data_IF_926442922619
#
_entry.id   IF_926442922619
#
_cell.length_a   1.000
_cell.length_b   1.000
_cell.length_c   1.000
_cell.angle_alpha   90.00
_cell.angle_beta   90.00
_cell.angle_gamma   90.00
#
_symmetry.space_group_name_H-M   'P 1'
#
loop_
_entity.id
_entity.type
_entity.pdbx_description
1 polymer ?
#
# COMPACT_ATOMS: atom_id res chain seq x y z
N UNK A 1 -10.34 3.94 -11.98
CA UNK A 1 -10.88 3.05 -12.17
C UNK A 1 -12.35 2.88 -11.65
N UNK A 2 -13.15 3.73 -10.90
CA UNK A 2 -14.23 3.70 -10.29
C UNK A 2 -15.39 4.08 -11.84
N UNK A 3 -15.32 5.28 -12.21
CA UNK A 3 -15.73 5.98 -13.44
C UNK A 3 -15.59 5.34 -14.64
N UNK A 4 -14.31 4.50 -15.31
CA UNK A 4 -14.19 3.82 -16.01
C UNK A 4 -15.11 2.48 -16.30
N UNK A 5 -15.37 1.73 -14.78
CA UNK A 5 -16.10 0.76 -14.57
C UNK A 5 -16.82 0.80 -14.81
N UNK A 6 -18.15 1.94 -14.20
CA UNK A 6 -19.46 2.29 -14.09
C UNK A 6 -19.58 2.86 -15.23
N UNK A 7 -19.01 3.41 -15.89
CA UNK A 7 -19.12 3.84 -17.18
C UNK A 7 -19.55 2.89 -18.60
N UNK A 8 -18.90 1.75 -18.43
CA UNK A 8 -19.04 0.49 -19.29
C UNK A 8 -20.16 -0.04 -19.20
N UNK A 9 -21.08 -0.07 -19.67
CA UNK A 9 -23.01 -0.82 -20.34
C UNK A 9 -22.54 -2.28 -21.31
N UNK A 10 -21.78 -2.82 -20.24
CA UNK A 10 -21.71 -4.43 -20.60
C UNK A 10 -21.48 -4.84 -19.61
N UNK A 11 -22.51 -6.39 -19.38
CA UNK A 11 -22.65 -6.92 -18.26
C UNK A 11 -20.96 -7.94 -18.09
N UNK A 12 -20.60 -8.24 -19.36
CA UNK A 12 -19.35 -8.88 -19.14
C UNK A 12 -17.70 -8.63 -18.75
N UNK A 13 -18.14 -7.64 -17.51
CA UNK A 13 -17.11 -7.16 -16.97
C UNK A 13 -16.55 -7.28 -16.01
N UNK A 14 -15.53 -6.81 -15.20
CA UNK A 14 -14.82 -7.39 -13.97
C UNK A 14 -13.96 -6.65 -13.50
N UNK A 15 -14.00 -6.13 -12.05
CA UNK A 15 -13.03 -5.58 -11.45
C UNK A 15 -12.66 -5.83 -9.95
N UNK A 16 -11.35 -6.04 -10.29
CA UNK A 16 -10.79 -6.69 -8.74
C UNK A 16 -10.20 -6.00 -8.43
N UNK A 17 -9.45 -5.88 -6.92
CA UNK A 17 -7.70 -5.73 -6.73
C UNK A 17 -6.90 -6.49 -7.02
N UNK A 18 -5.99 -6.17 -7.89
CA UNK A 18 -4.73 -6.98 -8.00
C UNK A 18 -4.13 -8.89 -7.23
N UNK A 19 -4.08 -8.12 -5.96
CA UNK A 19 -3.85 -9.15 -5.26
C UNK A 19 -4.79 -10.60 -4.66
N UNK A 20 -5.85 -9.97 -5.04
CA UNK A 20 -7.40 -11.08 -4.91
C UNK A 20 -6.78 -11.51 -5.75
N UNK A 21 -6.96 -11.01 -6.89
CA UNK A 21 -7.16 -11.98 -8.30
C UNK A 21 -6.15 -12.89 -8.18
N UNK A 22 -4.92 -12.40 -7.85
CA UNK A 22 -3.79 -13.53 -7.71
C UNK A 22 -3.78 -14.63 -6.85
N UNK A 23 -4.91 -14.32 -5.43
CA UNK A 23 -4.99 -15.25 -5.06
C UNK A 23 -5.80 -15.89 -5.19
N UNK A 24 -7.52 -15.59 -6.17
CA UNK A 24 -7.87 -16.81 -7.30
C UNK A 24 -6.57 -17.39 -8.04
N UNK A 25 -6.36 -16.59 -8.80
CA UNK A 25 -5.06 -17.32 -9.91
C UNK A 25 -4.69 -18.45 -8.86
N UNK A 26 -3.69 -18.80 -8.08
CA UNK A 26 -3.39 -19.53 -6.90
C UNK A 26 -4.26 -20.44 -6.97
N UNK A 27 -5.42 -20.46 -6.02
CA UNK A 27 -6.34 -21.23 -5.87
C UNK A 27 -6.75 -22.07 -7.34
N UNK A 28 -7.07 -21.54 -8.33
CA UNK A 28 -7.53 -22.41 -9.21
C UNK A 28 -6.61 -22.93 -9.98
N UNK A 29 -4.79 -22.53 -9.85
CA UNK A 29 -3.78 -23.08 -10.44
C UNK A 29 -3.57 -24.31 -9.49
N UNK A 30 -3.97 -24.55 -8.22
CA UNK A 30 -3.88 -25.79 -7.31
C UNK A 30 -4.94 -26.56 -7.40
N UNK A 31 -6.05 -26.21 -7.88
CA UNK A 31 -7.17 -27.29 -8.19
C UNK A 31 -6.44 -28.00 -9.26
N UNK A 32 -6.43 -27.07 -10.46
CA UNK A 32 -5.92 -27.56 -11.95
C UNK A 32 -4.83 -28.39 -11.54
N UNK A 33 -3.75 -28.67 -11.10
CA UNK A 33 -2.58 -29.59 -11.19
C UNK A 33 -3.18 -30.68 -10.24
N UNK A 34 -4.46 -30.83 -9.15
CA UNK A 34 -5.07 -32.02 -9.17
C UNK A 34 -5.61 -32.46 -10.10
N UNK A 35 -6.46 -32.06 -10.67
CA UNK A 35 -7.10 -32.79 -11.70
C UNK A 35 -6.77 -33.45 -13.11
N UNK A 36 -5.99 -32.58 -13.46
CA UNK A 36 -5.39 -33.07 -14.88
C UNK A 36 -3.45 -33.09 -14.69
N UNK A 37 -2.83 -33.80 -15.50
CA UNK A 37 -1.63 -33.73 -15.81
C UNK A 37 -0.88 -33.03 -17.24
N UNK A 38 -0.34 -31.73 -17.13
CA UNK A 38 0.08 -30.63 -17.73
C UNK A 38 0.08 -29.21 -17.32
N UNK A 39 0.24 -28.43 -18.83
CA UNK A 39 0.56 -27.01 -17.78
C UNK A 39 -0.99 -26.77 -17.40
N UNK A 40 -1.28 -25.97 -15.94
CA UNK A 40 -2.59 -25.50 -15.69
C UNK A 40 -2.70 -24.46 -15.86
N UNK A 41 -1.98 -23.50 -17.13
CA UNK A 41 -2.29 -22.07 -17.18
C UNK A 41 -3.57 -21.93 -17.98
N UNK A 42 -3.32 -22.32 -19.21
CA UNK A 42 -4.70 -22.62 -20.18
C UNK A 42 -5.82 -22.66 -19.99
N UNK A 43 -5.84 -24.14 -19.09
CA UNK A 43 -7.69 -24.45 -18.17
C UNK A 43 -7.67 -23.48 -17.29
N UNK A 44 -6.89 -22.74 -16.51
CA UNK A 44 -7.06 -21.80 -15.86
C UNK A 44 -7.73 -20.23 -16.34
N UNK A 45 -6.45 -20.08 -17.24
CA UNK A 45 -6.68 -18.82 -18.23
C UNK A 45 -8.55 -18.84 -18.73
N UNK A 46 -8.84 -20.49 -19.09
CA UNK A 46 -10.39 -20.23 -20.12
C UNK A 46 -11.58 -20.28 -19.02
N UNK A 47 -11.30 -20.89 -17.93
CA UNK A 47 -11.78 -20.57 -16.53
C UNK A 47 -12.27 -18.80 -16.34
N UNK A 48 -11.29 -18.36 -16.29
CA UNK A 48 -11.31 -17.09 -15.89
C UNK A 48 -11.95 -16.14 -17.00
N UNK A 49 -11.83 -16.38 -18.11
CA UNK A 49 -12.28 -15.84 -19.00
C UNK A 49 -13.90 -16.56 -19.92
N UNK A 50 -14.67 -17.03 -19.07
CA UNK A 50 -15.57 -17.34 -19.39
C UNK A 50 -16.51 -15.99 -18.50
N UNK A 51 -17.49 -15.98 -20.14
CA UNK A 51 -18.55 -14.99 -19.64
C UNK A 51 -17.87 -13.35 -19.40
N UNK A 52 -15.97 -13.21 -19.81
CA UNK A 52 -15.41 -11.67 -19.24
C UNK A 52 -14.96 -11.53 -20.57
N UNK A 53 -15.18 -10.26 -21.00
CA UNK A 53 -14.57 -8.79 -21.74
C UNK A 53 -13.55 -8.15 -21.93
N UNK A 54 -13.65 -7.25 -20.21
CA UNK A 54 -12.81 -6.89 -19.28
C UNK A 54 -12.81 -7.02 -18.43
N UNK A 55 -11.24 -6.99 -18.30
CA UNK A 55 -10.81 -7.03 -16.81
C UNK A 55 -10.17 -6.17 -16.05
N UNK A 56 -10.62 -5.57 -15.41
CA UNK A 56 -10.22 -3.95 -14.14
C UNK A 56 -9.60 -4.56 -13.22
N UNK A 57 -8.23 -4.11 -12.82
CA UNK A 57 -6.94 -4.07 -11.87
C UNK A 57 -6.86 -2.58 -11.60
N UNK A 58 -6.95 -3.00 -10.15
CA UNK A 58 -6.32 -1.67 -9.26
C UNK A 58 -5.31 -1.91 -8.80
N UNK A 59 -4.55 -1.38 -8.91
CA UNK A 59 -3.00 -1.17 -8.35
C UNK A 59 -2.17 -2.80 -8.72
N UNK A 60 -1.70 -2.62 -9.85
CA UNK A 60 -1.00 -3.82 -10.37
C UNK A 60 0.74 -3.63 -9.54
N UNK A 61 0.98 -4.89 -9.24
CA UNK A 61 1.83 -4.76 -8.09
C UNK A 61 2.75 -5.92 -8.24
N UNK A 62 4.07 -5.98 -8.41
CA UNK A 62 4.79 -7.35 -8.80
C UNK A 62 5.60 -7.35 -7.58
N UNK A 63 5.79 -8.61 -6.52
CA UNK A 63 6.07 -8.20 -5.56
C UNK A 63 7.68 -9.40 -5.56
N UNK A 64 6.86 -10.73 -5.95
CA UNK A 64 7.79 -11.97 -6.01
C UNK A 64 7.55 -12.81 -7.30
N UNK A 65 9.10 -13.63 -7.49
CA UNK A 65 8.63 -14.34 -8.57
C UNK A 65 7.91 -15.00 -9.18
N UNK A 66 6.88 -15.90 -8.06
CA UNK A 66 6.37 -16.57 -8.52
C UNK A 66 4.84 -16.09 -9.37
N UNK A 67 4.42 -14.89 -8.90
CA UNK A 67 3.63 -13.80 -9.71
C UNK A 67 3.85 -13.59 -10.79
N UNK A 68 4.91 -12.99 -10.72
CA UNK A 68 5.73 -12.98 -12.21
C UNK A 68 5.65 -13.83 -13.55
N UNK A 69 6.40 -15.09 -13.02
CA UNK A 69 6.07 -15.56 -14.18
C UNK A 69 4.30 -16.50 -14.61
N UNK A 70 3.74 -16.16 -13.13
CA UNK A 70 2.14 -16.98 -13.51
C UNK A 70 1.70 -15.79 -14.67
N UNK A 71 1.54 -14.35 -13.93
CA UNK A 71 1.37 -13.22 -14.87
C UNK A 71 1.86 -13.40 -15.98
N UNK A 72 3.17 -13.38 -16.40
CA UNK A 72 3.39 -13.40 -18.01
C UNK A 72 2.58 -13.81 -18.99
N UNK A 73 2.69 -15.52 -18.33
CA UNK A 73 1.91 -16.72 -18.89
C UNK A 73 0.68 -16.38 -19.50
N UNK A 74 -0.56 -15.90 -18.36
CA UNK A 74 -1.70 -15.82 -17.95
C UNK A 74 -2.47 -15.07 -18.50
N UNK A 75 -1.51 -13.29 -18.82
CA UNK A 75 -1.81 -12.24 -19.38
C UNK A 75 -2.22 -12.44 -21.13
N UNK A 76 -0.77 -13.27 -21.42
CA UNK A 76 -0.69 -13.48 -22.70
C UNK A 76 -2.23 -14.36 -23.26
N UNK A 77 -2.43 -15.33 -22.34
CA UNK A 77 -3.13 -16.19 -22.80
C UNK A 77 -4.82 -15.69 -22.82
N UNK A 78 -5.25 -14.52 -21.67
CA UNK A 78 -6.09 -13.92 -22.03
C UNK A 78 -6.28 -12.82 -22.52
N UNK A 79 -5.16 -12.02 -22.96
CA UNK A 79 -5.35 -11.26 -23.77
C UNK A 79 -5.08 -11.60 -25.64
N UNK A 80 -4.28 -12.31 -25.88
CA UNK A 80 -3.98 -12.53 -27.31
C UNK A 80 -4.96 -13.75 -28.02
N UNK A 81 -5.07 -14.70 -26.78
CA UNK A 81 -5.80 -16.05 -27.40
C UNK A 81 -7.40 -15.99 -26.68
N UNK A 82 -7.87 -14.86 -25.67
CA UNK A 82 -8.84 -15.13 -25.43
C UNK A 82 -10.05 -13.52 -25.11
N UNK A 83 -9.14 -13.02 -26.02
CA UNK A 83 -9.54 -11.34 -26.59
C UNK A 83 -9.89 -10.92 -24.96
N UNK A 84 -9.68 -11.10 -24.07
CA UNK A 84 -9.84 -10.11 -22.80
C UNK A 84 -9.26 -8.79 -22.72
N UNK A 85 -10.01 -7.74 -22.50
CA UNK A 85 -9.60 -6.56 -22.60
C UNK A 85 -9.11 -6.37 -21.29
N UNK A 86 -7.34 -6.02 -21.04
CA UNK A 86 -6.98 -5.12 -19.91
C UNK A 86 -7.27 -3.72 -19.39
N UNK A 87 -7.93 -3.43 -18.53
CA UNK A 87 -7.53 -1.87 -18.30
C UNK A 87 -6.56 -2.11 -16.04
N UNK A 88 -5.60 -1.73 -16.35
CA UNK A 88 -5.17 -1.48 -15.49
C UNK A 88 -4.63 -0.07 -14.84
N UNK A 89 -4.53 0.08 -13.32
CA UNK A 89 -3.51 1.25 -12.71
C UNK A 89 -2.52 0.87 -12.28
N UNK A 90 -1.60 1.44 -12.13
CA UNK A 90 -0.52 1.11 -11.69
C UNK A 90 0.41 2.45 -11.31
N UNK A 91 1.41 2.30 -10.04
CA UNK A 91 2.23 3.83 -9.96
C UNK A 91 3.53 3.48 -10.30
N UNK A 92 4.02 2.62 -10.90
CA UNK A 92 5.03 2.51 -11.89
C UNK A 92 4.78 1.81 -13.04
N UNK A 93 5.62 2.53 -14.40
CA UNK A 93 6.25 2.51 -15.74
C UNK A 93 6.12 0.86 -15.41
N UNK A 94 5.36 0.43 -16.94
CA UNK A 94 5.66 -1.14 -17.11
C UNK A 94 6.89 -1.63 -17.06
N UNK A 95 7.75 -0.54 -17.45
CA UNK A 95 9.04 -1.05 -17.51
C UNK A 95 9.81 -1.19 -16.56
N UNK A 96 9.28 -0.40 -15.29
CA UNK A 96 10.12 -0.52 -14.16
C UNK A 96 9.25 -1.87 -13.23
N UNK A 97 8.00 -2.03 -13.34
CA UNK A 97 7.42 -3.42 -13.25
C UNK A 97 8.21 -4.89 -12.72
N UNK A 98 8.60 -5.31 -11.83
CA UNK A 98 9.20 -6.20 -10.91
C UNK A 98 11.24 -5.64 -11.03
N UNK A 99 10.97 -4.74 -10.97
CA UNK A 99 12.60 -3.85 -10.98
C UNK A 99 13.04 -4.34 -9.87
N UNK A 100 14.46 -4.98 -10.06
CA UNK A 100 15.51 -5.63 -9.12
C UNK A 100 14.84 -7.13 -8.33
N UNK A 101 13.73 -7.59 -9.00
CA UNK A 101 13.02 -9.34 -8.85
C UNK A 101 14.24 -9.87 -9.47
N UNK A 102 14.29 -11.04 -8.52
CA UNK A 102 14.47 -12.13 -9.04
C UNK A 102 14.23 -12.87 -10.18
N UNK A 103 15.29 -13.10 -11.29
CA UNK A 103 15.07 -13.51 -12.08
C UNK A 103 14.15 -12.93 -12.79
N UNK A 104 14.09 -11.40 -12.97
CA UNK A 104 13.16 -10.39 -14.03
C UNK A 104 13.56 -10.93 -15.57
N UNK A 105 14.58 -11.48 -16.22
CA UNK A 105 14.70 -11.88 -17.44
C UNK A 105 13.34 -12.65 -18.00
N UNK A 106 12.80 -13.63 -17.46
CA UNK A 106 11.62 -13.99 -17.29
C UNK A 106 10.53 -13.62 -17.19
N UNK A 107 10.35 -11.98 -16.86
CA UNK A 107 9.10 -11.36 -16.45
C UNK A 107 9.29 -10.16 -17.65
N UNK A 108 10.15 -10.15 -18.48
CA UNK A 108 10.61 -8.80 -19.52
C UNK A 108 9.70 -9.29 -20.64
N UNK A 109 9.07 -10.81 -21.29
CA UNK A 109 8.22 -10.98 -22.19
C UNK A 109 6.78 -10.26 -21.82
N UNK A 110 6.70 -10.31 -20.73
CA UNK A 110 5.27 -9.28 -20.16
C UNK A 110 5.60 -8.05 -19.98
N UNK A 111 6.45 -7.70 -19.85
CA UNK A 111 6.62 -5.79 -19.90
C UNK A 111 6.37 -5.67 -21.32
N UNK A 112 6.78 -6.28 -22.55
CA UNK A 112 6.99 -6.39 -24.17
C UNK A 112 5.46 -6.60 -24.17
N UNK A 113 5.13 -7.64 -23.62
CA UNK A 113 3.12 -7.66 -24.28
C UNK A 113 2.73 -6.36 -23.99
N UNK A 114 2.72 -5.98 -22.37
CA UNK A 114 2.02 -4.54 -22.32
C UNK A 114 2.04 -3.63 -22.75
N UNK A 115 3.42 -3.52 -23.05
CA UNK A 115 3.76 -2.03 -24.25
C UNK A 115 3.42 -2.15 -25.92
N UNK A 116 3.40 -3.60 -26.06
CA UNK A 116 2.38 -3.93 -27.82
C UNK A 116 1.24 -3.56 -27.60
N UNK A 117 0.82 -4.43 -26.71
CA UNK A 117 -0.99 -4.69 -26.79
C UNK A 117 -2.23 -3.37 -25.88
N UNK A 118 -1.48 -3.21 -25.35
CA UNK A 118 -1.99 -1.77 -24.28
C UNK A 118 -1.15 -1.04 -24.62
N UNK A 119 -2.47 0.53 -24.38
CA UNK A 119 -1.87 1.46 -24.57
C UNK A 119 -2.10 2.12 -22.77
N UNK A 120 -0.29 2.39 -23.00
CA UNK A 120 0.33 3.23 -21.98
C UNK A 120 -0.02 4.49 -21.86
N UNK A 121 -0.84 4.94 -20.82
CA UNK A 121 -1.71 6.94 -20.32
C UNK A 121 -0.97 6.72 -19.58
N UNK A 122 -0.11 7.56 -19.11
CA UNK A 122 0.58 8.52 -18.11
C UNK A 122 -0.34 9.60 -17.41
N UNK A 123 -0.41 9.25 -16.52
CA UNK A 123 -1.77 10.36 -15.22
C UNK A 123 -0.48 10.97 -14.80
N UNK A 124 0.29 11.78 -15.22
CA UNK A 124 1.16 12.78 -14.53
C UNK A 124 0.18 13.99 -14.87
N UNK A 125 0.05 14.79 -13.62
CA UNK A 125 -0.49 15.92 -13.26
C UNK A 125 0.61 16.85 -12.58
N UNK A 126 0.11 17.98 -12.57
CA UNK A 126 1.24 19.05 -11.90
C UNK A 126 0.81 19.12 -10.48
N UNK A 127 -0.09 19.03 -10.47
CA UNK A 127 -1.15 19.08 -9.06
C UNK A 127 -1.46 17.63 -8.31
N UNK A 128 -0.64 17.18 -7.00
CA UNK A 128 -0.94 15.55 -6.79
C UNK A 128 -2.58 16.46 -5.84
N UNK A 129 -3.54 15.90 -6.15
CA UNK A 129 -4.89 15.88 -5.71
C UNK A 129 -4.97 15.88 -4.26
N UNK A 130 -4.04 14.77 -4.05
CA UNK A 130 -4.14 14.01 -2.73
C UNK A 130 -3.73 15.13 -1.57
N UNK A 131 -2.95 16.36 -2.30
CA UNK A 131 -2.59 17.51 -1.23
C UNK A 131 -3.43 18.50 -1.04
N UNK A 132 -4.42 19.07 -1.92
CA UNK A 132 -5.64 19.54 -2.10
C UNK A 132 -6.62 19.40 -1.07
N UNK A 133 -6.67 17.81 -0.48
CA UNK A 133 -7.53 17.36 0.86
C UNK A 133 -6.34 17.60 1.87
N UNK A 134 -5.30 17.15 1.57
CA UNK A 134 -4.44 17.52 2.64
C UNK A 134 -4.16 19.02 3.34
N UNK A 135 -4.31 19.75 2.44
CA UNK A 135 -3.91 21.35 2.66
C UNK A 135 -4.58 21.73 3.79
N UNK A 136 -3.98 22.11 4.87
CA UNK A 136 -4.17 23.04 5.87
C UNK A 136 -4.81 22.11 6.88
N UNK A 137 -4.54 20.67 6.89
CA UNK A 137 -4.85 19.93 8.11
C UNK A 137 -4.04 19.37 8.70
N UNK A 138 -3.73 19.85 10.33
CA UNK A 138 -2.86 19.25 11.14
C UNK A 138 -3.01 17.83 11.50
N UNK A 139 -1.79 17.73 11.47
CA UNK A 139 -1.27 16.49 11.31
C UNK A 139 -0.68 15.87 12.86
N UNK A 140 -0.10 16.09 13.42
CA UNK A 140 0.09 16.19 15.10
C UNK A 140 -1.09 16.68 15.87
N UNK A 141 -1.69 16.12 16.82
CA UNK A 141 -2.55 16.04 17.67
C UNK A 141 -2.26 15.31 19.48
N UNK A 142 -1.71 16.48 20.01
CA UNK A 142 -1.30 16.62 21.33
C UNK A 142 -2.23 17.10 22.07
N UNK A 143 -2.32 17.08 23.63
CA UNK A 143 -2.70 15.77 24.62
C UNK A 143 -3.46 14.85 23.59
N UNK A 144 -3.27 13.39 24.18
CA UNK A 144 -3.84 12.47 24.53
C UNK A 144 -5.43 12.81 24.30
N UNK A 145 -6.27 12.28 24.12
CA UNK A 145 -7.98 12.83 24.01
C UNK A 145 -8.48 12.16 23.09
N UNK A 146 -10.36 12.69 23.50
CA UNK A 146 -11.44 12.24 22.43
C UNK A 146 -10.99 13.44 21.39
N UNK A 147 -11.04 14.59 21.47
CA UNK A 147 -10.50 15.68 20.59
C UNK A 147 -9.36 15.21 19.63
N UNK A 148 -8.38 15.01 20.07
CA UNK A 148 -6.86 14.12 19.32
C UNK A 148 -7.69 13.21 18.04
N UNK A 149 -8.23 12.45 19.01
CA UNK A 149 -8.63 10.94 18.03
C UNK A 149 -9.93 11.23 17.33
N UNK A 150 -10.78 12.67 17.44
CA UNK A 150 -11.56 12.89 16.56
C UNK A 150 -10.70 13.61 15.72
N UNK A 151 -9.66 14.58 15.64
CA UNK A 151 -9.37 15.03 14.45
C UNK A 151 -8.44 13.97 13.16
N UNK A 152 -7.95 13.38 13.95
CA UNK A 152 -7.25 12.12 13.21
C UNK A 152 -8.15 11.08 12.61
N UNK A 153 -9.21 10.68 13.06
CA UNK A 153 -10.40 10.23 12.46
C UNK A 153 -11.43 11.00 11.46
N UNK A 154 -11.47 12.17 11.42
CA UNK A 154 -11.73 13.19 9.97
C UNK A 154 -11.08 13.19 9.41
N UNK A 155 -9.45 13.48 9.48
CA UNK A 155 -8.17 12.86 8.77
C UNK A 155 -8.53 11.60 7.62
N UNK A 156 -9.01 10.66 8.27
CA UNK A 156 -8.88 9.27 7.61
C UNK A 156 -10.22 9.55 6.65
N UNK A 157 -11.13 9.79 6.98
CA UNK A 157 -12.84 9.84 6.07
C UNK A 157 -12.64 11.06 5.07
N UNK A 158 -11.58 12.22 5.54
CA UNK A 158 -12.00 12.77 4.09
C UNK A 158 -10.72 12.54 3.12
N UNK A 159 -9.52 11.91 3.31
CA UNK A 159 -8.32 11.25 2.81
C UNK A 159 -9.55 10.16 1.92
N UNK A 160 -9.88 9.31 2.42
CA UNK A 160 -10.64 8.10 2.22
C UNK A 160 -11.92 8.21 1.42
N UNK A 161 -12.51 8.88 1.55
CA UNK A 161 -13.92 9.54 1.20
C UNK A 161 -14.85 8.34 1.54
N UNK A 162 -14.65 7.63 2.97
CA UNK A 162 -15.60 6.59 3.06
C UNK A 162 -16.80 7.41 4.08
N UNK A 163 -17.69 6.86 4.71
CA UNK A 163 -18.75 7.75 4.79
C UNK A 163 -18.21 7.14 6.58
N UNK A 164 -17.96 8.89 7.08
CA UNK A 164 -18.14 8.91 8.47
C UNK A 164 -19.15 8.10 9.48
N UNK A 165 -20.80 7.85 9.14
CA UNK A 165 -21.57 7.05 10.03
C UNK A 165 -21.63 5.75 9.69
N UNK A 166 -20.78 4.86 8.71
CA UNK A 166 -20.24 3.48 8.36
C UNK A 166 -18.97 3.39 9.21
N UNK A 167 -18.33 4.35 10.18
CA UNK A 167 -17.10 3.50 10.79
C UNK A 167 -16.43 2.63 11.61
N UNK A 168 -17.68 1.69 11.86
CA UNK A 168 -17.67 0.37 12.22
C UNK A 168 -17.12 -0.43 11.38
N UNK A 169 -17.41 -0.63 10.27
CA UNK A 169 -17.27 -1.28 9.35
C UNK A 169 -15.33 -0.82 7.90
N UNK A 170 -15.09 0.06 8.33
CA UNK A 170 -13.97 0.92 7.64
C UNK A 170 -13.35 -0.92 7.41
N UNK A 171 -12.42 -1.45 6.43
CA UNK A 171 -12.18 -2.59 6.32
C UNK A 171 -10.69 -2.55 6.65
N UNK A 172 -9.88 -4.09 7.28
CA UNK A 172 -8.63 -3.95 7.23
C UNK A 172 -8.36 -4.69 5.84
N UNK A 173 -6.66 -4.63 6.36
CA UNK A 173 -6.59 -5.72 4.97
C UNK A 173 -4.99 -6.21 6.19
N UNK A 174 -4.19 -7.87 5.36
CA UNK A 174 -3.54 -8.43 5.63
C UNK A 174 -2.10 -7.93 4.68
N UNK A 175 -1.63 -7.23 5.31
CA UNK A 175 0.47 -6.86 4.60
C UNK A 175 1.01 -7.63 5.06
N UNK A 176 1.70 -8.18 3.81
CA UNK A 176 2.65 -9.29 3.81
C UNK A 176 3.95 -8.53 3.68
N UNK A 177 4.88 -8.59 5.17
CA UNK A 177 6.13 -7.95 5.89
C UNK A 177 6.62 -8.92 5.24
N UNK A 178 6.59 -9.74 4.29
CA UNK A 178 7.85 -10.86 3.89
C UNK A 178 8.06 -12.06 4.43
N UNK A 179 9.14 -13.07 4.07
CA UNK A 179 9.36 -14.14 5.12
C UNK A 179 8.42 -15.19 5.31
N UNK A 180 7.35 -14.90 4.25
CA UNK A 180 6.07 -15.89 4.96
C UNK A 180 5.21 -14.97 6.08
N UNK A 181 5.57 -14.13 6.16
CA UNK A 181 4.55 -13.96 7.57
C UNK A 181 3.90 -12.14 6.87
N UNK A 182 2.62 -12.42 7.38
CA UNK A 182 1.44 -11.35 7.29
C UNK A 182 0.95 -10.48 8.88
N UNK A 183 0.86 -9.30 8.37
CA UNK A 183 0.38 -8.37 9.21
C UNK A 183 -0.46 -7.66 9.17
N UNK A 184 -1.52 -7.91 10.30
CA UNK A 184 -3.14 -7.35 10.16
C UNK A 184 -3.29 -5.88 9.83
N UNK A 185 -3.40 -5.38 9.39
CA UNK A 185 -3.98 -3.66 9.31
C UNK A 185 -5.24 -3.63 9.95
N UNK A 186 -5.32 -2.66 11.06
CA UNK A 186 -6.53 -2.81 11.54
C UNK A 186 -7.90 -1.86 10.36
N UNK A 187 -6.93 -1.12 10.16
CA UNK A 187 -8.16 -0.27 8.80
C UNK A 187 -7.37 0.25 8.14
N UNK A 188 -7.81 0.15 6.81
CA UNK A 188 -7.11 1.18 5.75
C UNK A 188 -8.04 0.74 4.71
N UNK A 189 -7.49 1.90 3.32
CA UNK A 189 -8.44 2.33 2.08
C UNK A 189 -7.82 2.94 1.75
N UNK A 190 -7.65 3.15 0.14
CA UNK A 190 -7.42 3.61 -0.28
C UNK A 190 -6.14 4.17 -0.30
N UNK A 191 -4.45 3.36 0.40
CA UNK A 191 -3.61 3.54 0.61
C UNK A 191 -3.20 4.48 1.87
N UNK A 192 -4.22 4.66 2.57
CA UNK A 192 -4.50 5.29 3.93
C UNK A 192 -4.46 3.78 5.27
N UNK A 193 -3.63 4.00 5.88
CA UNK A 193 -3.57 2.80 7.22
C UNK A 193 -3.49 3.55 8.26
N UNK A 194 -4.35 3.02 9.75
CA UNK A 194 -3.97 3.11 10.62
C UNK A 194 -4.01 2.21 11.64
N UNK A 195 -2.84 2.77 12.23
CA UNK A 195 -2.02 1.88 13.45
C UNK A 195 -2.31 2.24 14.97
N UNK A 196 -1.98 1.49 15.72
CA UNK A 196 -2.16 2.08 17.50
C UNK A 196 -0.21 1.83 17.33
N UNK A 197 -0.09 2.84 18.07
CA UNK A 197 1.56 2.96 18.40
C UNK A 197 1.52 1.77 19.09
N UNK A 198 0.98 0.95 20.17
CA UNK A 198 1.39 -0.11 20.58
C UNK A 198 1.35 -1.39 19.45
N UNK A 199 0.66 -1.42 18.87
CA UNK A 199 0.52 -2.66 17.99
C UNK A 199 2.27 -2.56 16.83
N UNK A 200 2.74 -0.98 16.99
CA UNK A 200 3.71 -0.82 15.85
C UNK A 200 4.95 -0.62 16.33
N UNK A 201 4.99 -0.56 17.83
CA UNK A 201 6.46 -0.20 18.50
C UNK A 201 6.78 -0.96 19.85
N UNK A 202 5.17 -1.75 20.77
CA UNK A 202 5.06 -2.06 21.87
C UNK A 202 5.11 -3.84 21.57
N UNK A 203 4.82 -4.04 20.45
CA UNK A 203 4.74 -5.58 20.07
C UNK A 203 5.90 -5.78 19.17
N UNK A 204 6.80 -7.47 18.97
CA UNK A 204 7.87 -7.22 18.63
C UNK A 204 7.84 -7.28 16.57
N UNK A 205 8.10 -6.14 16.45
CA UNK A 205 8.20 -5.35 15.20
C UNK A 205 9.96 -4.91 14.59
N UNK A 206 10.10 -4.99 13.52
CA UNK A 206 11.22 -4.80 13.00
C UNK A 206 11.80 -3.87 11.67
N UNK A 207 12.46 -3.56 11.27
CA UNK A 207 12.84 -2.79 9.87
C UNK A 207 11.97 -2.90 8.55
N UNK A 208 11.85 -4.47 8.58
CA UNK A 208 11.02 -5.16 7.55
C UNK A 208 9.67 -5.30 7.60
N UNK A 209 9.13 -5.21 8.70
CA UNK A 209 7.51 -4.29 9.02
C UNK A 209 7.14 -3.12 8.63
N UNK A 210 8.26 -2.05 9.24
CA UNK A 210 8.03 -1.29 8.60
C UNK A 210 8.29 -0.56 7.32
N UNK A 211 8.95 -1.23 6.81
CA UNK A 211 9.22 -0.51 5.31
C UNK A 211 8.05 -1.28 4.59
N UNK A 212 7.72 -2.33 4.64
CA UNK A 212 6.55 -3.01 4.09
C UNK A 212 5.65 -2.46 4.40
N UNK A 213 4.94 -1.44 5.24
CA UNK A 213 4.11 -0.59 5.76
C UNK A 213 4.93 0.78 5.08
N UNK A 214 5.40 1.14 4.82
CA UNK A 214 5.72 2.61 3.94
C UNK A 214 6.32 2.24 2.15
N UNK A 215 6.19 1.24 2.19
CA UNK A 215 6.07 0.85 0.60
C UNK A 215 4.18 0.34 0.10
N UNK A 216 3.45 -0.08 1.50
CA UNK A 216 2.49 -0.23 1.00
C UNK A 216 1.28 0.93 0.67
N UNK A 217 1.76 2.26 1.78
CA UNK A 217 0.82 2.93 2.43
C UNK A 217 1.28 4.56 2.18
N UNK A 218 0.63 5.28 1.35
CA UNK A 218 1.33 6.41 0.97
C UNK A 218 0.63 7.39 2.45
N UNK A 219 -0.08 7.32 3.08
CA UNK A 219 -0.81 7.83 4.19
C UNK A 219 -0.92 6.76 5.42
N UNK A 220 0.21 6.97 6.86
CA UNK A 220 -0.35 6.30 7.64
C UNK A 220 -0.10 7.01 9.43
N UNK A 221 -1.53 6.65 9.81
CA UNK A 221 -2.61 7.48 11.07
C UNK A 221 -1.75 6.38 12.01
N UNK A 222 -0.90 7.45 13.05
CA UNK A 222 -0.32 6.36 14.61
C UNK A 222 -1.20 6.97 15.33
N UNK A 223 -1.95 6.35 16.51
CA UNK A 223 -2.84 6.55 17.15
C UNK A 223 -2.01 5.95 18.68
N UNK A 224 -2.27 7.08 19.64
CA UNK A 224 -2.11 6.50 21.18
C UNK A 224 -0.36 6.88 21.05
N UNK A 225 0.58 7.59 20.69
CA UNK A 225 2.11 7.53 20.63
C UNK A 225 2.27 8.32 22.35
N UNK A 226 2.52 7.48 23.35
CA UNK A 226 3.03 7.85 24.62
C UNK A 226 3.94 9.04 24.91
N UNK A 227 4.11 9.50 25.76
CA UNK A 227 5.24 9.98 26.24
C UNK A 227 6.20 9.05 26.71
N UNK A 228 7.56 8.69 26.16
CA UNK A 228 8.18 7.15 27.06
C UNK A 228 9.27 7.94 27.68
N UNK A 229 9.31 6.89 28.65
CA UNK A 229 10.42 7.16 29.69
C UNK A 229 11.42 5.97 29.62
N UNK A 230 12.77 6.11 30.33
CA UNK A 230 13.59 5.65 30.34
C UNK A 230 13.75 3.63 29.66
N UNK A 231 12.54 3.51 30.66
CA UNK A 231 12.32 1.91 30.58
C UNK A 231 11.94 1.55 29.18
N UNK A 232 11.36 2.55 28.40
CA UNK A 232 10.49 2.42 26.69
C UNK A 232 11.44 2.16 26.24
N UNK A 233 12.66 1.81 26.39
CA UNK A 233 13.89 2.01 25.28
C UNK A 233 13.64 1.23 23.98
N UNK A 234 13.03 -0.08 24.04
CA UNK A 234 12.87 -0.81 23.16
C UNK A 234 11.48 -0.17 21.84
N UNK A 235 10.76 0.43 22.48
CA UNK A 235 9.98 0.93 21.89
C UNK A 235 10.02 2.29 21.35
N UNK A 236 11.13 3.22 21.88
CA UNK A 236 11.54 4.69 21.59
C UNK A 236 12.34 4.10 19.95
N UNK A 237 13.43 2.91 20.50
CA UNK A 237 14.23 2.62 19.14
C UNK A 237 13.17 1.71 17.68
N UNK A 238 12.17 0.93 18.17
CA UNK A 238 11.46 0.90 17.30
C UNK A 238 11.01 2.09 16.53
N UNK A 239 10.32 2.93 17.13
CA UNK A 239 9.52 4.36 16.75
C UNK A 239 10.73 5.23 15.73
N UNK A 240 11.70 5.46 16.18
CA UNK A 240 13.01 5.77 15.12
C UNK A 240 13.18 5.19 14.17
N UNK A 241 13.33 3.29 14.27
CA UNK A 241 12.83 2.76 13.01
C UNK A 241 12.00 2.91 11.66
N UNK A 242 10.25 3.04 12.83
CA UNK A 242 9.43 3.33 11.74
C UNK A 242 9.58 4.19 11.37
N UNK A 243 9.74 5.80 12.08
CA UNK A 243 9.83 7.12 11.69
C UNK A 243 10.75 7.26 10.71
N UNK A 244 12.36 6.40 10.05
CA UNK A 244 12.70 6.70 9.28
C UNK A 244 12.72 6.08 7.96
N UNK A 245 12.06 4.93 8.35
CA UNK A 245 11.26 3.90 6.88
C UNK A 245 9.71 4.62 6.30
N UNK A 246 9.36 5.09 7.07
CA UNK A 246 8.16 6.29 6.03
C UNK A 246 8.45 7.87 6.17
N UNK A 247 9.83 8.41 6.32
CA UNK A 247 10.18 9.31 6.12
C UNK A 247 11.23 8.95 4.72
N UNK A 248 11.74 8.18 4.42
CA UNK A 248 12.37 8.00 3.48
C UNK A 248 11.54 7.32 2.18
N UNK A 249 10.53 6.82 2.47
CA UNK A 249 9.52 6.39 1.18
C UNK A 249 7.95 7.81 1.44
N UNK A 250 8.48 9.10 1.85
CA UNK A 250 7.63 9.75 1.98
C UNK A 250 6.46 9.37 1.95
N UNK A 251 6.22 8.58 3.09
CA UNK A 251 4.73 8.28 3.77
C UNK A 251 3.93 9.73 4.27
N UNK A 252 2.87 10.21 4.54
CA UNK A 252 2.45 11.01 5.01
C UNK A 252 1.90 10.67 6.47
N UNK A 253 2.42 11.41 7.55
CA UNK A 253 2.35 10.87 8.96
C UNK A 253 1.02 11.97 9.32
N UNK A 254 -0.17 11.69 10.18
CA UNK A 254 -0.96 12.03 11.34
C UNK A 254 -0.66 11.21 12.17
N UNK A 255 -1.01 12.02 13.12
CA UNK A 255 -0.68 11.14 14.64
C UNK A 255 -1.44 11.66 15.70
N UNK A 256 -1.90 10.98 17.13
CA UNK A 256 -2.05 11.28 18.11
C UNK A 256 -0.91 10.90 19.05
N UNK A 257 -0.24 11.88 20.02
CA UNK A 257 0.68 11.86 21.01
C UNK A 257 -0.06 12.36 22.27
N UNK A 258 0.72 11.70 23.20
CA UNK A 258 0.77 12.11 25.06
C UNK A 258 1.66 13.67 24.34
N UNK A 259 2.60 14.31 23.95
CA UNK A 259 3.47 15.04 24.14
C UNK A 259 3.77 15.31 22.37
N UNK A 260 4.61 16.72 22.54
CA UNK A 260 5.10 17.66 21.15
C UNK A 260 6.72 16.29 21.15
N UNK A 261 6.84 16.26 19.33
CA UNK A 261 7.74 15.54 19.25
C UNK A 261 9.07 15.31 20.20
N UNK A 262 9.50 16.62 20.43
CA UNK A 262 10.18 16.97 21.82
C UNK A 262 10.46 15.90 23.37
N UNK A 263 9.29 16.55 23.60
CA UNK A 263 9.16 15.69 24.63
C UNK A 263 8.82 14.16 24.83
N UNK A 264 8.81 13.69 23.26
CA UNK A 264 7.86 12.17 23.57
C UNK A 264 9.17 11.52 23.90
N UNK A 265 10.39 11.57 24.08
CA UNK A 265 11.42 10.62 24.63
C UNK A 265 12.65 11.38 25.04
N UNK A 266 12.74 12.33 26.07
CA UNK A 266 13.63 13.96 26.65
C UNK A 266 14.91 13.03 27.12
N UNK A 267 14.68 11.65 27.64
CA UNK A 267 15.56 10.94 28.29
C UNK A 267 15.59 9.55 28.48
N UNK A 268 16.84 9.22 28.23
CA UNK A 268 17.29 7.59 28.13
C UNK A 268 18.57 6.96 27.49
N UNK A 269 18.86 5.64 27.05
CA UNK A 269 19.45 4.86 26.29
C UNK A 269 19.19 5.58 24.57
N UNK A 270 19.61 5.76 23.76
CA UNK A 270 19.32 6.44 22.31
C UNK A 270 18.27 8.18 22.57
N UNK A 271 18.14 8.53 23.30
CA UNK A 271 17.57 9.88 23.36
C UNK A 271 18.36 11.07 22.39
N UNK A 272 19.89 10.55 22.34
CA UNK A 272 20.72 11.38 20.90
C UNK A 272 19.85 10.85 20.10
N UNK A 273 19.83 10.20 19.72
CA UNK A 273 19.45 9.64 18.02
C UNK A 273 18.01 9.91 17.82
N UNK A 274 17.38 10.07 18.70
CA UNK A 274 15.96 10.49 18.69
C UNK A 274 15.84 11.64 18.05
N UNK A 275 17.06 12.86 18.59
CA UNK A 275 16.56 13.75 17.82
C UNK A 275 16.68 14.26 16.50
N UNK A 276 17.40 13.10 15.44
CA UNK A 276 17.27 13.19 14.25
C UNK A 276 15.61 12.30 14.25
N UNK A 277 14.91 11.89 14.43
CA UNK A 277 13.29 11.34 14.60
C UNK A 277 13.15 12.91 15.08
N UNK A 278 13.01 13.70 16.14
CA UNK A 278 12.17 14.56 16.21
C UNK A 278 12.21 15.58 14.79
N UNK A 279 13.75 15.55 14.34
CA UNK A 279 13.79 17.20 13.25
C UNK A 279 13.03 16.28 11.93
N UNK A 280 13.10 14.79 12.04
CA UNK A 280 12.16 14.07 10.70
C UNK A 280 10.57 14.43 11.02
N UNK A 281 9.94 14.26 12.44
CA UNK A 281 8.64 14.94 12.67
C UNK A 281 8.00 16.09 12.56
N UNK A 282 9.41 17.13 12.52
CA UNK A 282 8.92 18.29 12.24
C UNK A 282 8.67 18.49 10.81
N UNK A 283 9.73 17.72 10.31
CA UNK A 283 9.25 18.03 8.73
C UNK A 283 8.45 17.81 7.88
N UNK A 284 8.04 16.68 8.75
CA UNK A 284 7.42 15.77 7.91
C UNK A 284 5.42 16.82 7.73
N UNK A 285 4.96 17.65 8.26
CA UNK A 285 4.05 18.10 8.14
C UNK A 285 4.82 19.68 7.72
N UNK A 286 5.80 19.39 6.78
CA UNK A 286 6.32 20.86 5.89
C UNK A 286 5.09 21.14 4.47
N UNK A 287 4.99 21.76 3.72
CA UNK A 287 4.43 21.66 2.35
C UNK A 287 5.27 21.31 1.42
N UNK A 288 6.75 21.65 1.15
CA UNK A 288 7.96 20.84 0.55
C UNK A 288 7.62 19.30 0.89
N UNK A 289 7.60 18.78 2.29
CA UNK A 289 7.54 17.22 2.33
C UNK A 289 6.41 16.28 1.93
N UNK A 290 5.52 17.61 2.18
CA UNK A 290 3.83 17.27 1.76
C UNK A 290 3.64 16.73 0.63
N UNK A 291 4.36 17.80 -0.43
CA UNK A 291 4.27 17.69 -1.83
C UNK A 291 4.94 16.57 -3.07
N UNK A 292 5.81 16.13 -1.98
CA UNK A 292 6.86 15.23 -2.20
C UNK A 292 5.91 13.86 -2.96
N UNK A 293 5.94 13.23 -3.64
CA UNK A 293 4.94 11.64 -4.85
C UNK A 293 5.66 10.36 -3.47
N UNK A 294 4.71 10.04 -3.09
CA UNK A 294 5.32 8.63 -2.25
C UNK A 294 5.87 7.99 -3.12
N UNK A 295 7.09 6.87 -2.21
CA UNK A 295 7.86 5.99 -2.74
C UNK A 295 9.75 6.67 -2.48
N UNK A 296 10.39 5.82 -2.47
CA UNK A 296 11.94 6.37 -2.64
C UNK A 296 12.41 7.20 -3.69
N UNK A 297 13.52 8.11 -2.81
CA UNK A 297 14.05 8.92 -3.98
C UNK A 297 14.65 8.48 -5.04
N UNK A 298 14.70 8.73 -6.14
CA UNK A 298 15.30 8.07 -7.52
C UNK A 298 17.35 8.83 -7.10
#
# INVERSE_FOLDING_TARGET
MDLFHTSLKIPEKRRVHFHAFMQEVHAALREARKSESGDPIPPVAEKLSQNLKVLAFDEMVVNNSADAMIMSRLFTQLICQRNVTIVTTSNRHPAELYKNGLNREHFLPFIDLIQSELDVVELDGPVDYRMERIGGMETWHCPLGDEATAKVREAFFRLTDYPPEDAEHVPGEELDVGGGRMMHVPKSLKGVAVFSFKRLCAEARGAPDYLAIAQAFHTVIIVGIPQMDKDMRNEASRFVTLIDALYENRVKLFATAAAEPEDLYPAGDGAFEFQRTVSRLKEMPSEEYMALGHGVAD
#
